data_IF_178371350832
#
_entry.id   IF_178371350832
#
_cell.length_a   1.000
_cell.length_b   1.000
_cell.length_c   1.000
_cell.angle_alpha   90.00
_cell.angle_beta   90.00
_cell.angle_gamma   90.00
#
_symmetry.space_group_name_H-M   'P 1'
#
loop_
_entity.id
_entity.type
_entity.pdbx_description
1 polymer ?
#
# COMPACT_ATOMS: atom_id res chain seq x y z
N UNK A 1 5.29 -87.00 -23.35
CA UNK A 1 4.01 -85.76 -24.29
C UNK A 1 3.97 -84.31 -23.61
N UNK A 2 4.54 -83.32 -23.81
CA UNK A 2 4.83 -81.91 -22.82
C UNK A 2 3.63 -81.46 -22.55
N UNK A 3 4.64 -81.12 -20.61
CA UNK A 3 3.69 -80.37 -20.39
C UNK A 3 3.96 -78.80 -20.37
N UNK A 4 3.76 -78.07 -20.75
CA UNK A 4 4.09 -76.44 -21.39
C UNK A 4 3.72 -75.56 -20.08
N UNK A 5 4.92 -75.41 -19.35
CA UNK A 5 4.96 -74.33 -18.04
C UNK A 5 3.63 -73.33 -18.56
N UNK A 6 3.42 -72.79 -17.24
CA UNK A 6 2.89 -71.45 -17.00
C UNK A 6 3.47 -70.85 -16.07
N UNK A 7 4.55 -69.78 -16.14
CA UNK A 7 5.30 -68.74 -15.50
C UNK A 7 5.38 -67.75 -16.37
N UNK A 8 4.12 -66.71 -16.32
CA UNK A 8 4.31 -65.42 -15.81
C UNK A 8 3.32 -64.38 -15.60
N UNK A 9 2.93 -63.84 -14.70
CA UNK A 9 1.99 -62.45 -14.45
C UNK A 9 2.24 -62.46 -12.38
N UNK A 10 3.35 -61.98 -12.52
CA UNK A 10 3.56 -61.18 -11.20
C UNK A 10 4.23 -60.03 -11.19
N UNK A 11 4.66 -59.70 -12.03
CA UNK A 11 5.54 -58.64 -12.14
C UNK A 11 5.22 -57.04 -12.84
N UNK A 12 3.67 -56.70 -12.84
CA UNK A 12 3.21 -55.61 -13.32
C UNK A 12 2.67 -54.21 -12.08
N UNK A 13 2.45 -54.65 -10.48
CA UNK A 13 2.12 -53.96 -9.89
C UNK A 13 2.37 -52.97 -9.05
N UNK A 14 3.71 -52.61 -8.49
CA UNK A 14 5.04 -51.75 -8.34
C UNK A 14 5.24 -50.74 -8.44
N UNK A 15 4.65 -50.48 -9.46
CA UNK A 15 5.29 -48.45 -10.38
C UNK A 15 4.68 -48.33 -10.09
N UNK A 16 3.08 -48.08 -9.74
CA UNK A 16 2.09 -46.81 -10.06
C UNK A 16 1.95 -46.19 -8.63
N UNK A 17 2.43 -46.17 -7.93
CA UNK A 17 2.04 -45.63 -6.37
C UNK A 17 3.80 -44.95 -5.81
N UNK A 18 4.42 -44.39 -6.75
CA UNK A 18 5.28 -43.60 -6.62
C UNK A 18 5.05 -41.78 -6.88
N UNK A 19 3.68 -41.68 -7.78
CA UNK A 19 3.28 -40.32 -8.12
C UNK A 19 2.82 -39.33 -7.77
N UNK A 20 2.44 -39.72 -6.81
CA UNK A 20 1.55 -38.74 -5.76
C UNK A 20 1.86 -38.17 -4.70
N UNK A 21 3.44 -38.12 -5.21
CA UNK A 21 4.25 -36.74 -4.26
C UNK A 21 3.57 -35.23 -5.12
N UNK A 22 2.32 -34.79 -4.26
CA UNK A 22 1.68 -33.92 -4.71
C UNK A 22 3.06 -32.59 -4.14
N UNK A 23 3.63 -31.68 -5.19
CA UNK A 23 4.07 -30.76 -5.15
C UNK A 23 3.32 -29.94 -4.20
N UNK A 24 4.14 -29.44 -2.78
CA UNK A 24 3.39 -28.86 -1.76
C UNK A 24 4.09 -27.28 -2.48
N UNK A 25 2.91 -26.71 -3.65
CA UNK A 25 3.21 -25.32 -3.74
C UNK A 25 3.42 -24.67 -2.07
N UNK A 26 4.31 -23.63 -2.21
CA UNK A 26 4.14 -23.25 -1.23
C UNK A 26 3.19 -22.00 -1.23
N UNK A 27 2.37 -21.67 -0.13
CA UNK A 27 0.82 -21.17 -0.61
C UNK A 27 2.15 -19.30 -0.39
N UNK A 28 1.60 -18.32 -1.22
CA UNK A 28 2.34 -17.15 -1.32
C UNK A 28 1.23 -16.20 -1.13
N UNK A 29 1.81 -15.43 0.19
CA UNK A 29 0.50 -14.29 0.47
C UNK A 29 1.16 -12.80 -0.03
N UNK A 30 0.35 -12.13 -0.71
CA UNK A 30 0.87 -11.24 -1.65
C UNK A 30 0.20 -10.02 -1.32
N UNK A 31 1.30 -8.77 -0.37
CA UNK A 31 0.65 -7.94 0.12
C UNK A 31 1.47 -6.51 -0.74
N UNK A 32 0.80 -5.52 -0.95
CA UNK A 32 0.77 -4.50 -1.73
C UNK A 32 0.13 -3.30 -1.28
N UNK A 33 0.88 -1.58 -1.15
CA UNK A 33 0.19 -0.46 -1.00
C UNK A 33 1.06 0.70 -0.87
N UNK A 34 0.76 0.79 0.83
CA UNK A 34 0.93 2.30 1.30
C UNK A 34 2.73 2.11 1.69
N UNK A 35 3.38 3.08 1.16
CA UNK A 35 4.81 3.51 1.92
C UNK A 35 5.02 3.20 3.13
N UNK A 36 3.92 3.92 3.72
CA UNK A 36 3.68 4.65 5.28
C UNK A 36 3.76 3.22 6.21
N UNK A 37 2.98 2.00 5.55
CA UNK A 37 2.88 0.83 6.28
C UNK A 37 3.89 -0.08 5.55
N UNK A 38 4.38 -0.11 4.66
CA UNK A 38 5.08 -1.10 4.16
C UNK A 38 6.30 -1.39 5.20
N UNK A 39 7.41 -1.02 5.95
CA UNK A 39 8.15 -1.32 6.98
C UNK A 39 7.79 -2.21 8.28
N UNK A 40 6.48 -1.71 8.65
CA UNK A 40 5.53 -2.96 9.67
C UNK A 40 5.10 -4.22 8.94
N UNK A 41 5.01 -4.03 7.91
CA UNK A 41 4.41 -5.64 6.84
C UNK A 41 4.97 -5.93 6.59
N UNK A 42 6.86 -5.66 6.25
CA UNK A 42 7.56 -6.22 5.91
C UNK A 42 8.65 -7.04 7.33
N UNK A 43 8.22 -6.27 8.45
CA UNK A 43 9.33 -6.77 9.51
C UNK A 43 7.94 -8.08 10.18
N UNK A 44 6.55 -7.83 9.96
CA UNK A 44 5.66 -8.77 10.70
C UNK A 44 5.94 -9.97 9.48
N UNK A 45 6.07 -9.81 8.43
CA UNK A 45 6.35 -10.67 6.94
C UNK A 45 7.23 -11.51 6.76
N UNK A 46 8.17 -10.95 7.56
CA UNK A 46 9.40 -12.19 8.07
C UNK A 46 9.48 -12.91 9.27
N UNK A 47 9.00 -12.22 10.20
CA UNK A 47 8.43 -13.01 11.43
C UNK A 47 7.71 -14.12 11.24
N UNK A 48 6.81 -14.00 10.56
CA UNK A 48 5.60 -14.78 10.14
C UNK A 48 6.01 -15.94 9.20
N UNK A 49 6.62 -15.82 8.27
CA UNK A 49 7.76 -16.86 7.91
C UNK A 49 8.46 -17.65 8.19
N UNK A 50 9.11 -16.92 9.40
CA UNK A 50 10.25 -17.69 10.54
C UNK A 50 9.11 -18.58 11.46
N UNK A 51 8.21 -18.08 12.17
CA UNK A 51 7.14 -18.61 12.57
C UNK A 51 6.45 -19.69 12.19
N UNK A 52 6.22 -20.15 10.65
CA UNK A 52 5.88 -20.93 9.67
C UNK A 52 6.79 -21.41 8.65
N UNK A 53 8.10 -21.85 9.17
CA UNK A 53 9.00 -22.14 9.26
C UNK A 53 9.60 -22.10 7.35
N UNK A 54 9.52 -21.42 6.97
CA UNK A 54 9.30 -20.65 5.48
C UNK A 54 8.34 -21.35 4.68
N UNK A 55 7.26 -22.51 5.22
CA UNK A 55 6.61 -23.01 4.12
C UNK A 55 5.73 -22.10 3.37
N UNK A 56 5.29 -21.08 3.93
CA UNK A 56 4.60 -19.91 3.36
C UNK A 56 5.32 -18.66 2.87
N UNK A 57 5.29 -18.29 1.95
CA UNK A 57 6.18 -17.22 1.52
C UNK A 57 5.48 -15.97 1.41
N UNK A 58 5.86 -14.52 1.53
CA UNK A 58 5.15 -13.52 1.74
C UNK A 58 5.98 -12.46 0.69
N UNK A 59 4.98 -11.66 0.09
CA UNK A 59 5.53 -10.81 -1.10
C UNK A 59 5.08 -9.38 -0.52
N UNK A 60 5.88 -8.44 -0.60
CA UNK A 60 5.54 -7.15 0.12
C UNK A 60 5.75 -6.52 -0.93
N UNK A 61 4.86 -5.36 -1.35
CA UNK A 61 5.28 -4.27 -2.34
C UNK A 61 4.70 -3.15 -2.19
N UNK A 62 5.33 -1.64 -2.16
CA UNK A 62 4.83 -0.57 -2.35
C UNK A 62 4.69 0.47 -3.58
N UNK A 63 3.05 0.04 -3.67
CA UNK A 63 2.47 1.04 -4.81
C UNK A 63 1.54 2.19 -4.36
N UNK A 64 1.93 3.04 -3.30
CA UNK A 64 0.91 3.76 -2.71
C UNK A 64 -0.53 2.81 -2.36
N UNK A 65 -0.72 3.55 -1.19
CA UNK A 65 -2.57 3.09 -0.67
C UNK A 65 -3.49 3.14 -2.18
N UNK A 66 -3.94 3.83 -2.78
CA UNK A 66 -4.54 3.77 -4.00
C UNK A 66 -4.04 2.94 -4.78
N UNK A 67 -3.02 2.61 -5.18
CA UNK A 67 -2.27 1.17 -6.00
C UNK A 67 -2.74 0.23 -5.47
N UNK A 68 -2.43 0.16 -4.13
CA UNK A 68 -2.51 -1.43 -3.47
C UNK A 68 -4.43 -1.30 -3.57
N UNK A 69 -5.04 -0.52 -3.16
CA UNK A 69 -6.58 -1.16 -3.71
C UNK A 69 -6.79 -1.19 -4.75
N UNK A 70 -6.42 -0.69 -5.60
CA UNK A 70 -6.42 -1.02 -7.24
C UNK A 70 -6.55 -2.36 -7.29
N UNK A 71 -4.90 -2.86 -7.12
CA UNK A 71 -4.97 -4.48 -7.22
C UNK A 71 -5.64 -5.33 -6.73
N UNK A 72 -6.01 -5.00 -5.27
CA UNK A 72 -6.90 -5.56 -4.46
C UNK A 72 -8.28 -5.82 -4.89
N UNK A 73 -8.68 -4.83 -5.39
CA UNK A 73 -10.49 -4.80 -6.03
C UNK A 73 -10.45 -5.24 -7.25
N UNK A 74 -9.08 -6.01 -8.03
CA UNK A 74 -8.89 -6.89 -8.80
C UNK A 74 -8.39 -8.18 -8.78
N UNK A 75 -8.31 -8.20 -7.28
CA UNK A 75 -7.70 -9.69 -7.00
C UNK A 75 -6.58 -9.96 -6.95
N UNK A 76 -5.85 -9.34 -7.39
CA UNK A 76 -4.73 -9.58 -7.34
C UNK A 76 -3.27 -9.80 -6.36
N UNK A 77 -4.14 -9.14 -5.16
CA UNK A 77 -3.36 -9.21 -3.88
C UNK A 77 -4.21 -9.69 -2.59
N UNK A 78 -3.95 -10.47 -1.70
CA UNK A 78 -4.66 -11.28 -0.69
C UNK A 78 -4.80 -9.88 0.83
N UNK A 79 -3.94 -9.02 0.42
CA UNK A 79 -3.66 -8.24 1.81
C UNK A 79 -3.52 -6.72 0.86
N UNK A 80 -4.20 -5.13 1.31
CA UNK A 80 -3.64 -4.09 0.99
C UNK A 80 -3.18 -3.19 2.24
N UNK A 81 -2.03 -2.80 1.63
CA UNK A 81 -2.16 -1.59 3.29
C UNK A 81 -2.00 -0.61 2.50
N UNK A 82 -2.78 0.28 4.05
CA UNK A 82 -3.78 1.09 3.65
C UNK A 82 -2.97 2.72 4.64
N UNK A 83 -3.02 3.29 4.11
CA UNK A 83 -2.44 4.75 5.47
C UNK A 83 -3.96 5.92 5.46
N UNK A 84 -5.15 5.18 4.99
CA UNK A 84 -6.24 5.94 4.98
C UNK A 84 -6.80 4.86 4.91
N UNK A 85 -8.86 4.91 5.40
CA UNK A 85 -9.91 4.02 4.49
C UNK A 85 -9.57 4.08 3.46
N UNK A 86 -10.69 3.12 3.10
CA UNK A 86 -11.25 2.60 1.62
C UNK A 86 -12.47 3.64 1.18
N UNK A 87 -11.87 4.37 0.01
CA UNK A 87 -13.15 5.24 -0.25
C UNK A 87 -13.96 4.49 -1.07
N UNK A 88 -15.30 5.39 -0.87
CA UNK A 88 -16.65 4.70 -1.68
C UNK A 88 -16.29 4.60 -3.20
N UNK A 89 -15.55 4.80 -4.09
CA UNK A 89 -15.23 4.43 -5.38
C UNK A 89 -14.52 3.19 -5.35
N UNK A 90 -13.46 2.62 -4.29
CA UNK A 90 -12.70 1.63 -4.37
C UNK A 90 -13.67 0.54 -3.56
N UNK A 91 -14.46 1.05 -2.81
CA UNK A 91 -15.43 0.20 -2.27
C UNK A 91 -16.86 -0.64 -3.84
N UNK A 92 -17.06 0.37 -4.00
CA UNK A 92 -18.03 -0.08 -5.66
C UNK A 92 -16.57 -0.89 -6.30
N UNK A 93 -15.88 -0.15 -6.99
CA UNK A 93 -14.45 -1.16 -8.08
C UNK A 93 -14.46 -2.34 -6.87
N UNK A 94 -14.12 -2.94 -5.95
CA UNK A 94 -14.51 -4.03 -5.14
C UNK A 94 -15.15 -5.05 -5.13
N UNK A 95 -16.67 -4.43 -5.20
CA UNK A 95 -18.12 -4.67 -4.92
C UNK A 95 -18.44 -5.15 -6.09
N UNK A 96 -17.89 -4.50 -7.66
CA UNK A 96 -18.20 -5.10 -9.43
C UNK A 96 -17.46 -6.63 -9.57
N UNK A 97 -15.96 -6.68 -8.54
CA UNK A 97 -15.25 -7.71 -9.17
C UNK A 97 -15.77 -9.10 -8.05
N UNK A 98 -17.01 -8.76 -6.72
CA UNK A 98 -17.05 -9.74 -6.01
C UNK A 98 -15.68 -9.88 -4.63
N UNK A 99 -14.82 -9.26 -4.78
CA UNK A 99 -14.17 -8.82 -3.53
C UNK A 99 -14.53 -8.44 -2.55
N UNK A 100 -14.75 -8.96 -1.13
CA UNK A 100 -15.01 -8.92 0.32
C UNK A 100 -13.39 -8.86 0.91
N UNK A 101 -13.67 -8.00 2.06
CA UNK A 101 -12.80 -7.34 3.07
C UNK A 101 -13.30 -7.05 3.70
N UNK A 102 -12.13 -7.06 4.87
CA UNK A 102 -12.31 -7.02 6.25
C UNK A 102 -11.10 -5.52 6.52
N UNK A 103 -11.29 -4.38 7.06
CA UNK A 103 -10.95 -3.55 7.65
C UNK A 103 -10.19 -3.98 8.94
N UNK A 104 -8.66 -3.54 9.03
CA UNK A 104 -8.37 -3.81 10.19
C UNK A 104 -7.05 -2.50 10.71
N UNK A 105 -7.64 -1.59 11.51
CA UNK A 105 -6.84 -1.25 12.13
C UNK A 105 -5.47 -1.24 12.78
N UNK A 106 -4.00 -1.02 12.60
CA UNK A 106 -3.25 -1.73 13.21
C UNK A 106 -2.33 -0.87 14.00
N UNK A 107 -2.97 0.70 13.86
CA UNK A 107 -1.57 1.72 14.29
C UNK A 107 -2.24 2.98 14.01
N UNK A 108 -2.05 4.05 14.89
CA UNK A 108 -2.24 5.69 14.78
C UNK A 108 -1.36 6.20 13.56
N UNK A 109 -0.72 6.84 12.76
CA UNK A 109 0.06 7.66 12.35
C UNK A 109 -0.74 9.04 12.35
N UNK A 110 0.47 10.01 12.61
CA UNK A 110 0.24 11.85 12.51
C UNK A 110 0.85 12.08 11.43
N UNK A 111 0.57 12.96 10.90
CA UNK A 111 0.74 13.86 9.90
C UNK A 111 1.61 15.17 10.74
N UNK A 112 2.49 15.99 10.67
CA UNK A 112 3.01 17.07 10.92
C UNK A 112 3.07 18.06 9.78
N UNK A 113 2.42 19.60 9.42
CA UNK A 113 3.64 19.98 8.66
C UNK A 113 4.27 21.10 10.11
N UNK A 114 5.25 20.99 9.50
CA UNK A 114 6.67 21.68 10.21
C UNK A 114 7.60 22.87 9.19
N UNK A 115 7.59 23.98 10.29
CA UNK A 115 8.76 24.95 9.03
C UNK A 115 9.96 25.07 9.59
N UNK A 116 10.86 25.85 8.92
CA UNK A 116 12.52 25.87 9.16
C UNK A 116 12.49 26.31 10.97
N UNK A 117 13.47 26.01 11.47
CA UNK A 117 13.54 27.07 13.14
C UNK A 117 14.20 28.26 13.00
N UNK A 118 14.53 29.22 11.77
CA UNK A 118 14.62 30.66 11.48
C UNK A 118 12.94 30.91 11.06
N UNK A 119 12.15 30.58 10.66
CA UNK A 119 11.04 30.76 10.45
C UNK A 119 10.33 31.14 11.81
N UNK A 120 10.29 32.72 12.15
CA UNK A 120 10.10 33.04 13.30
C UNK A 120 8.50 33.78 13.59
N UNK A 121 7.92 34.03 12.03
CA UNK A 121 6.55 34.50 11.86
C UNK A 121 5.55 33.78 11.99
N UNK A 122 5.70 32.23 11.48
CA UNK A 122 4.35 31.11 11.28
C UNK A 122 4.72 30.60 12.31
N UNK A 123 3.91 30.51 13.39
CA UNK A 123 3.70 30.06 14.75
C UNK A 123 2.27 29.10 14.57
N UNK A 124 1.45 29.38 14.02
CA UNK A 124 0.19 28.41 13.75
C UNK A 124 -0.10 29.01 11.97
N UNK A 125 -0.69 27.55 11.74
CA UNK A 125 -1.11 27.82 10.26
C UNK A 125 -2.64 27.63 10.00
N UNK A 126 -3.47 28.10 9.47
CA UNK A 126 -4.54 27.39 9.32
C UNK A 126 -4.94 26.39 8.33
N UNK A 127 -6.07 25.42 7.77
CA UNK A 127 -6.37 24.56 6.83
C UNK A 127 -6.43 25.55 5.65
N UNK A 128 -6.59 27.04 5.88
CA UNK A 128 -7.24 27.71 4.32
C UNK A 128 -5.90 28.32 3.78
N UNK A 129 -5.07 29.05 4.89
CA UNK A 129 -3.56 29.03 4.72
C UNK A 129 -2.40 28.20 3.90
N UNK A 130 -3.41 26.64 4.68
CA UNK A 130 -2.28 25.31 3.40
C UNK A 130 -2.60 25.27 2.78
N UNK A 131 -3.81 25.58 2.50
CA UNK A 131 -4.75 25.28 1.06
C UNK A 131 -4.54 26.46 -0.03
N UNK A 132 -4.67 27.33 0.78
CA UNK A 132 -3.86 28.79 -0.13
C UNK A 132 -2.21 28.19 -1.15
N UNK A 133 -1.65 27.86 -0.29
CA UNK A 133 0.21 27.31 -0.99
C UNK A 133 0.12 26.41 -1.53
N UNK A 134 -1.13 25.35 -1.31
CA UNK A 134 -0.61 23.81 -1.58
C UNK A 134 -2.02 23.45 -3.18
N UNK A 135 -2.76 24.56 -3.06
CA UNK A 135 -3.95 23.62 -4.08
C UNK A 135 -3.56 24.46 -5.49
N UNK A 136 -3.65 23.56 -6.52
CA UNK A 136 -3.50 23.98 -7.95
C UNK A 136 -3.02 24.82 -8.54
N UNK A 137 -4.01 25.73 -8.11
CA UNK A 137 -4.53 27.31 -8.36
C UNK A 137 -3.14 27.83 -8.08
N UNK A 138 -2.33 27.41 -6.53
CA UNK A 138 -1.04 28.15 -6.35
C UNK A 138 0.09 28.46 -7.35
N UNK A 139 -0.34 27.23 -8.54
CA UNK A 139 1.25 27.14 -9.03
C UNK A 139 1.49 28.14 -9.60
N UNK A 140 2.40 28.44 -9.29
CA UNK A 140 3.21 30.28 -10.27
C UNK A 140 2.71 31.27 -9.66
N UNK A 141 1.61 31.63 -8.92
CA UNK A 141 0.76 32.63 -7.77
C UNK A 141 1.37 32.67 -6.83
N UNK A 142 1.00 31.88 -6.34
CA UNK A 142 1.60 31.78 -4.56
C UNK A 142 3.05 31.87 -4.49
N UNK A 143 4.00 32.39 -4.41
CA UNK A 143 5.11 32.46 -4.39
C UNK A 143 6.11 33.22 -3.15
N UNK A 144 4.58 34.02 -2.79
CA UNK A 144 5.75 34.41 -1.01
C UNK A 144 5.08 34.73 -0.14
N UNK A 145 5.38 34.86 1.38
CA UNK A 145 4.40 34.65 2.15
C UNK A 145 3.44 35.30 2.38
N UNK A 146 3.55 36.59 2.12
CA UNK A 146 2.45 37.74 1.87
C UNK A 146 1.50 37.92 1.28
N UNK A 147 1.63 37.07 0.33
CA UNK A 147 0.78 36.66 -0.25
C UNK A 147 -0.42 35.49 0.16
N UNK A 148 0.04 34.76 1.10
CA UNK A 148 -0.62 34.14 1.87
C UNK A 148 -1.68 34.55 2.84
N UNK A 149 -0.60 35.63 3.49
CA UNK A 149 -1.54 36.40 4.60
C UNK A 149 -0.53 37.80 4.79
N UNK A 150 -1.23 38.68 4.47
CA UNK A 150 -0.30 40.13 4.47
C UNK A 150 0.76 40.35 5.82
N UNK A 151 -0.15 39.43 7.05
CA UNK A 151 1.18 40.07 8.10
C UNK A 151 2.24 39.11 8.35
N UNK A 152 2.03 38.48 7.37
CA UNK A 152 3.77 37.99 6.73
C UNK A 152 4.86 38.42 5.87
N UNK A 153 6.04 37.98 6.13
CA UNK A 153 7.13 39.35 5.42
C UNK A 153 7.04 38.79 3.69
N UNK A 154 7.43 39.79 3.59
CA UNK A 154 7.96 39.65 1.60
C UNK A 154 9.01 38.77 1.39
N UNK A 155 9.03 37.45 1.66
CA UNK A 155 9.75 36.54 1.68
C UNK A 155 8.99 35.25 0.85
N UNK A 156 9.71 34.70 -0.33
CA UNK A 156 10.26 33.38 -0.86
C UNK A 156 9.33 32.45 -0.48
N UNK A 157 8.61 32.08 -0.62
CA UNK A 157 8.10 30.21 -0.09
C UNK A 157 8.69 29.29 -0.61
N UNK A 158 9.21 28.27 -0.31
CA UNK A 158 9.89 27.25 -0.45
C UNK A 158 9.06 25.85 0.27
N UNK A 159 8.23 24.97 -0.90
CA UNK A 159 7.86 24.21 -0.27
C UNK A 159 8.42 22.36 -0.40
N UNK A 160 8.23 21.78 0.65
CA UNK A 160 8.95 20.64 0.71
C UNK A 160 7.74 19.32 1.22
N UNK A 161 7.43 18.19 0.46
CA UNK A 161 6.57 17.01 0.65
C UNK A 161 6.63 15.98 0.10
N UNK A 162 6.22 15.15 0.67
CA UNK A 162 6.12 13.52 0.28
C UNK A 162 5.73 13.28 -1.29
N UNK A 163 6.48 12.21 -1.88
CA UNK A 163 6.12 12.05 -3.33
C UNK A 163 5.04 11.98 -3.53
N UNK A 164 4.54 11.82 -4.85
CA UNK A 164 3.04 11.49 -5.07
C UNK A 164 2.40 9.98 -4.92
N UNK A 165 3.62 9.61 -5.06
CA UNK A 165 3.35 7.95 -4.44
C UNK A 165 3.10 7.58 -3.13
N UNK A 166 3.84 8.47 -2.59
CA UNK A 166 3.37 8.44 -0.70
C UNK A 166 2.28 8.89 -0.28
N UNK A 167 1.60 7.73 0.79
CA UNK A 167 -0.12 7.70 1.29
C UNK A 167 0.24 8.93 2.36
N UNK A 168 1.18 9.35 2.56
CA UNK A 168 1.10 11.20 3.26
C UNK A 168 0.52 11.85 1.92
N UNK A 169 1.29 12.31 0.72
CA UNK A 169 0.82 13.35 0.14
C UNK A 169 -0.41 12.86 -0.16
N UNK A 170 -0.98 11.50 -0.48
CA UNK A 170 -2.57 11.39 -0.36
C UNK A 170 -3.48 12.34 0.31
N UNK A 171 -3.35 11.84 1.78
CA UNK A 171 -3.89 12.24 3.08
C UNK A 171 -3.50 13.64 3.03
N UNK A 172 -2.59 14.25 3.22
CA UNK A 172 -1.53 15.27 2.99
C UNK A 172 -3.07 16.34 2.40
N UNK A 173 -2.97 16.01 1.12
CA UNK A 173 -3.64 16.97 0.40
C UNK A 173 -5.37 16.58 -0.22
N UNK A 174 -5.57 15.64 0.35
CA UNK A 174 -7.22 15.41 0.88
C UNK A 174 -7.26 16.37 2.10
N UNK A 175 -6.78 16.28 2.82
CA UNK A 175 -7.00 17.06 4.45
C UNK A 175 -6.96 18.40 4.15
N UNK A 176 -6.05 19.26 3.36
CA UNK A 176 -5.64 20.26 3.01
C UNK A 176 -6.63 20.99 1.75
N UNK A 177 -6.60 20.14 0.57
CA UNK A 177 -6.89 21.07 -0.64
C UNK A 177 -8.27 20.62 -0.68
N UNK A 178 -9.10 19.30 -0.16
CA UNK A 178 -9.92 18.48 -0.18
C UNK A 178 -10.14 17.57 -1.54
N UNK A 179 -9.05 17.21 -2.06
CA UNK A 179 -8.98 16.01 -3.42
C UNK A 179 -7.57 15.50 -2.87
N UNK A 180 -7.09 14.24 -2.96
CA UNK A 180 -6.19 12.98 -2.81
C UNK A 180 -5.27 13.46 -4.19
N UNK A 181 -4.28 13.67 -3.90
CA UNK A 181 -3.30 13.65 -4.86
C UNK A 181 -3.66 14.80 -5.82
N UNK A 182 -4.18 15.69 -5.20
CA UNK A 182 -4.34 17.33 -6.02
C UNK A 182 -3.37 18.43 -5.17
N UNK A 183 -2.59 18.67 -6.14
CA UNK A 183 -1.49 19.85 -5.76
C UNK A 183 -0.89 20.71 -6.93
N UNK A 184 0.00 21.72 -6.37
CA UNK A 184 0.90 22.45 -7.22
C UNK A 184 2.07 21.87 -7.69
#
# INVERSE_FOLDING_TARGET
MLKKTRLAAVLGGSCLSLLAAGAAQAQVIKIDGSSTVYPITEAVAEEFQKAKKNVVKVTVGISGTGGGFKKFCRDELDISDASRPITAKEMEDCKAVGVQYIEMPVAFDALTVVVNPKNSFLKQGTVEEMKKIWEPAAQGQITRWNQVNPAYPDAPIKLFGAGADSGTFEYFTEAMVGKAKSSR
#
